data_IF_776842646048
#
_entry.id   IF_776842646048
#
_cell.length_a   1.000
_cell.length_b   1.000
_cell.length_c   1.000
_cell.angle_alpha   90.00
_cell.angle_beta   90.00
_cell.angle_gamma   90.00
#
_symmetry.space_group_name_H-M   'P 1'
#
loop_
_entity.id
_entity.type
_entity.pdbx_description
1 polymer ?
#
# COMPACT_ATOMS: atom_id res chain seq x y z
N UNK A 1 5.09 20.96 -2.50
CA UNK A 1 4.30 21.54 -1.73
C UNK A 1 5.21 22.18 -0.82
N UNK A 2 4.93 22.86 0.07
CA UNK A 2 5.99 24.31 0.76
C UNK A 2 6.26 23.32 1.81
N UNK A 3 7.62 23.83 2.68
CA UNK A 3 7.97 23.59 4.10
C UNK A 3 6.91 23.62 5.04
N UNK A 4 5.99 25.04 4.93
CA UNK A 4 5.23 25.41 5.58
C UNK A 4 3.83 24.66 6.10
N UNK A 5 3.71 23.75 4.92
CA UNK A 5 2.38 23.08 4.49
C UNK A 5 2.90 21.74 4.66
N UNK A 6 4.08 21.07 4.65
CA UNK A 6 4.34 20.05 5.32
C UNK A 6 4.17 20.18 7.02
N UNK A 7 5.01 21.28 7.31
CA UNK A 7 4.47 21.21 8.94
C UNK A 7 3.15 21.27 9.37
N UNK A 8 2.06 22.13 8.69
CA UNK A 8 0.53 21.90 9.01
C UNK A 8 0.45 20.69 9.12
N UNK A 9 0.75 19.84 7.97
CA UNK A 9 0.52 18.50 7.95
C UNK A 9 0.47 17.61 9.19
N UNK A 10 2.07 17.53 9.73
CA UNK A 10 2.71 17.40 10.57
C UNK A 10 1.91 17.63 11.58
N UNK A 11 1.86 19.00 12.48
CA UNK A 11 1.18 19.40 13.20
C UNK A 11 -0.33 18.45 13.53
N UNK A 12 -1.18 18.06 12.40
CA UNK A 12 -2.19 17.91 12.34
C UNK A 12 -2.02 16.28 12.95
N UNK A 13 -0.71 15.60 12.15
CA UNK A 13 -0.69 14.48 12.51
C UNK A 13 -1.13 14.18 13.85
N UNK A 14 -0.10 15.09 14.37
CA UNK A 14 0.64 14.61 16.01
C UNK A 14 -0.42 15.26 17.02
N UNK A 15 -1.68 15.84 16.26
CA UNK A 15 -2.86 16.40 16.84
C UNK A 15 -3.63 14.74 16.95
N UNK A 16 -3.86 14.11 15.97
CA UNK A 16 -4.29 13.18 15.52
C UNK A 16 -3.99 11.69 15.86
N UNK A 17 -2.79 11.77 17.25
CA UNK A 17 -2.27 10.73 18.00
C UNK A 17 -1.19 9.63 16.57
N UNK A 18 -0.22 10.47 15.99
CA UNK A 18 0.42 9.76 14.63
C UNK A 18 1.61 10.21 15.21
N UNK A 19 2.78 9.26 15.21
CA UNK A 19 4.20 9.13 15.64
C UNK A 19 4.93 9.40 14.14
N UNK A 20 4.88 10.80 13.88
CA UNK A 20 5.26 11.47 12.94
C UNK A 20 6.30 12.22 12.36
N UNK A 21 7.40 12.04 11.55
CA UNK A 21 8.43 12.89 11.19
C UNK A 21 8.50 13.72 9.99
N UNK A 22 9.19 15.06 9.60
CA UNK A 22 9.62 15.20 8.53
C UNK A 22 10.87 14.52 8.16
N UNK A 23 10.76 13.73 6.83
CA UNK A 23 12.32 13.68 6.11
C UNK A 23 12.33 14.55 5.02
N UNK A 24 13.01 15.59 5.23
CA UNK A 24 13.17 16.27 3.71
C UNK A 24 12.05 16.97 3.58
N UNK A 25 11.28 16.27 2.03
CA UNK A 25 10.31 16.15 1.39
C UNK A 25 9.21 15.66 1.65
N UNK A 26 9.31 14.69 2.68
CA UNK A 26 8.31 13.40 2.88
C UNK A 26 8.29 13.48 4.50
N UNK A 27 6.56 12.87 4.78
CA UNK A 27 6.60 12.49 6.18
C UNK A 27 6.46 11.10 6.63
N UNK A 28 7.39 10.74 7.38
CA UNK A 28 6.97 9.20 8.03
C UNK A 28 6.66 9.12 9.16
N UNK A 29 5.65 7.89 8.96
CA UNK A 29 4.78 7.64 9.92
C UNK A 29 5.29 6.46 10.64
N UNK A 30 5.35 6.03 12.11
CA UNK A 30 5.84 5.22 12.68
C UNK A 30 4.22 4.38 13.34
N UNK A 31 4.51 3.41 13.28
CA UNK A 31 2.80 2.27 13.84
C UNK A 31 3.18 0.97 14.28
N UNK A 32 2.64 0.63 14.82
CA UNK A 32 2.74 -0.74 15.41
C UNK A 32 1.59 -1.62 15.28
N UNK A 33 2.10 -3.02 14.56
CA UNK A 33 1.46 -4.05 14.44
C UNK A 33 1.93 -5.76 15.42
N UNK A 34 1.07 -6.03 15.94
CA UNK A 34 2.03 -7.43 16.63
C UNK A 34 3.17 -7.06 17.60
N UNK A 35 3.34 -6.11 17.78
CA UNK A 35 4.68 -5.49 19.08
C UNK A 35 5.88 -4.74 18.49
N UNK A 36 5.20 -5.46 16.95
CA UNK A 36 6.77 -4.31 15.81
C UNK A 36 6.35 -3.17 15.31
N UNK A 37 7.48 -2.38 15.43
CA UNK A 37 7.02 -1.18 14.83
C UNK A 37 7.32 -0.83 13.08
N UNK A 38 6.68 -0.40 12.76
CA UNK A 38 6.73 -0.23 10.68
C UNK A 38 6.63 1.01 10.57
N UNK A 39 7.20 1.82 9.28
CA UNK A 39 7.41 2.92 8.99
C UNK A 39 6.59 3.23 7.60
N UNK A 40 5.75 3.92 7.23
CA UNK A 40 5.23 4.49 6.24
C UNK A 40 5.89 5.39 5.82
N UNK A 41 6.32 5.68 4.58
CA UNK A 41 6.47 6.92 3.90
C UNK A 41 5.49 8.07 3.15
N UNK A 42 4.91 9.21 2.93
CA UNK A 42 3.96 9.48 2.95
C UNK A 42 4.53 10.72 1.76
N UNK A 43 4.45 10.33 0.63
CA UNK A 43 4.82 11.47 -0.54
C UNK A 43 4.30 12.26 -1.04
N UNK A 44 4.32 13.42 -0.95
CA UNK A 44 2.90 13.98 -1.74
C UNK A 44 3.76 14.73 -3.63
N UNK A 45 2.74 14.25 -4.31
CA UNK A 45 3.14 14.54 -5.51
C UNK A 45 2.76 16.10 -6.53
N UNK A 46 3.53 16.29 -7.07
CA UNK A 46 3.12 18.25 -7.60
C UNK A 46 1.58 18.13 -7.34
N UNK A 47 0.54 17.47 -7.93
CA UNK A 47 -0.58 17.62 -7.82
C UNK A 47 -1.03 17.53 -6.97
N UNK A 48 -1.22 17.61 -5.76
CA UNK A 48 -1.55 17.28 -4.46
C UNK A 48 -2.44 18.88 -4.18
N UNK A 49 -3.45 18.77 -3.64
CA UNK A 49 -4.63 17.74 -3.29
C UNK A 49 -5.51 17.26 -4.09
N UNK A 50 -5.16 17.70 -5.38
CA UNK A 50 -5.70 16.98 -6.74
C UNK A 50 -5.47 15.80 -7.11
N UNK A 51 -4.91 14.63 -6.28
CA UNK A 51 -3.92 14.02 -6.82
C UNK A 51 -3.72 13.41 -5.03
N UNK A 52 -3.88 11.76 -4.98
CA UNK A 52 -3.97 11.37 -3.43
C UNK A 52 -2.12 11.39 -3.19
N UNK A 53 -1.80 11.75 -1.63
CA UNK A 53 -0.30 11.35 -1.51
C UNK A 53 -0.05 9.80 -1.89
N UNK A 54 1.08 9.49 -2.13
CA UNK A 54 1.43 8.44 -2.20
C UNK A 54 1.99 7.89 -1.23
N UNK A 55 1.67 6.53 -0.44
CA UNK A 55 2.19 5.77 0.51
C UNK A 55 3.14 4.63 0.25
N UNK A 56 4.33 4.78 0.59
CA UNK A 56 5.26 3.54 0.63
C UNK A 56 5.48 3.08 1.61
N UNK A 57 5.97 1.52 1.86
CA UNK A 57 6.82 0.77 2.86
C UNK A 57 7.79 0.80 3.08
N UNK A 58 8.71 0.77 4.23
CA UNK A 58 10.22 0.72 4.16
C UNK A 58 10.81 -0.77 3.12
N UNK A 59 11.63 -0.84 2.49
CA UNK A 59 12.44 -1.91 1.72
C UNK A 59 12.60 -2.65 2.75
N UNK A 60 13.30 -2.28 3.73
CA UNK A 60 13.60 -3.44 4.66
C UNK A 60 12.45 -3.98 5.67
N UNK A 61 11.44 -3.84 5.44
CA UNK A 61 10.47 -3.77 6.56
C UNK A 61 9.69 -4.63 5.43
N UNK A 62 9.66 -4.20 4.12
CA UNK A 62 8.44 -5.25 2.89
C UNK A 62 9.43 -6.10 3.16
N UNK A 63 10.98 -6.71 2.76
CA UNK A 63 11.42 -7.53 2.93
C UNK A 63 11.14 -8.68 4.01
N UNK A 64 10.60 -8.36 5.07
CA UNK A 64 10.34 -9.36 6.11
C UNK A 64 9.33 -9.82 6.24
N UNK A 65 8.18 -9.25 5.27
CA UNK A 65 7.14 -9.78 5.60
C UNK A 65 6.19 -9.88 4.27
N UNK A 66 7.21 -9.44 3.22
CA UNK A 66 6.61 -10.28 1.44
C UNK A 66 6.22 -11.28 1.53
N UNK A 67 5.26 -11.75 0.43
CA UNK A 67 4.48 -10.88 -0.22
C UNK A 67 3.55 -10.40 0.26
N UNK A 68 2.70 -8.98 0.39
CA UNK A 68 1.37 -8.31 0.64
C UNK A 68 0.74 -8.11 -0.54
N UNK A 69 -0.61 -8.27 -0.36
CA UNK A 69 -1.49 -7.76 -1.26
C UNK A 69 -1.55 -6.19 -1.06
N UNK A 70 -1.39 -5.74 -2.33
CA UNK A 70 -1.34 -3.81 -2.51
C UNK A 70 -0.41 -3.32 -2.14
N UNK A 71 0.86 -4.24 -2.29
CA UNK A 71 1.92 -3.80 -2.20
C UNK A 71 2.89 -4.30 -2.81
N UNK A 72 3.14 -3.49 -4.37
CA UNK A 72 4.14 -3.39 -5.41
C UNK A 72 5.55 -3.40 -5.12
N UNK A 73 5.89 -3.99 -5.91
CA UNK A 73 7.37 -3.96 -6.01
C UNK A 73 8.36 -2.91 -5.65
N UNK A 74 8.02 -1.64 -6.12
CA UNK A 74 8.51 -0.49 -5.54
C UNK A 74 8.25 -0.05 -4.44
N UNK A 75 7.51 -0.90 -3.26
CA UNK A 75 7.43 -0.54 -2.05
C UNK A 75 6.12 0.07 -2.04
N UNK A 76 5.23 0.64 -3.42
CA UNK A 76 4.33 1.60 -3.20
C UNK A 76 3.19 0.67 -2.89
N UNK A 77 2.05 1.63 -2.21
CA UNK A 77 0.68 0.45 -1.21
C UNK A 77 -0.51 1.20 -1.91
N UNK A 78 -0.93 0.51 -2.53
CA UNK A 78 -1.87 0.79 -3.80
C UNK A 78 -3.41 1.02 -2.70
N UNK A 79 -3.79 2.62 -2.46
CA UNK A 79 -4.85 2.91 -1.39
C UNK A 79 -5.75 3.13 -1.77
N UNK A 80 -5.67 3.83 -3.61
CA UNK A 80 -7.20 4.48 -4.19
C UNK A 80 -6.71 4.23 -5.27
N UNK A 81 -7.83 3.72 -6.00
CA UNK A 81 -7.41 3.70 -7.31
C UNK A 81 -7.95 5.15 -8.24
N UNK A 82 -7.53 6.02 -8.62
CA UNK A 82 -7.19 6.90 -8.95
C UNK A 82 -8.10 7.26 -10.11
N UNK A 83 -8.74 6.26 -10.80
CA UNK A 83 -9.81 5.66 -11.98
C UNK A 83 -11.29 6.03 -11.35
N UNK A 84 -11.21 5.56 -10.37
CA UNK A 84 -12.04 5.71 -9.46
C UNK A 84 -12.88 6.43 -8.55
N UNK A 85 -11.74 7.26 -7.58
CA UNK A 85 -11.82 7.50 -6.83
C UNK A 85 -10.90 9.00 -6.95
N UNK A 86 -11.92 10.57 -6.54
CA UNK A 86 -11.59 11.39 -6.39
C UNK A 86 -11.19 12.22 -5.06
N UNK A 87 -9.86 12.91 -4.64
CA UNK A 87 -9.61 13.32 -3.51
C UNK A 87 -10.77 14.50 -3.24
N UNK A 88 -10.82 14.65 -2.07
CA UNK A 88 -11.54 15.60 -1.24
C UNK A 88 -10.27 16.89 -1.46
N UNK A 89 -10.41 17.43 -2.07
CA UNK A 89 -9.06 18.49 -2.24
C UNK A 89 -9.30 19.89 -1.29
N UNK A 90 -10.34 19.77 -1.22
CA UNK A 90 -11.02 21.25 -0.14
C UNK A 90 -10.65 21.21 1.21
N UNK A 91 -10.12 19.70 1.84
CA UNK A 91 -9.35 19.38 3.21
C UNK A 91 -8.29 18.53 2.53
N UNK A 92 -7.21 18.85 2.93
CA UNK A 92 -6.23 18.37 2.30
C UNK A 92 -5.43 17.46 3.56
N UNK A 93 -5.71 18.08 5.13
CA UNK A 93 -5.21 17.38 5.91
C UNK A 93 -6.05 16.05 6.58
N UNK A 94 -7.37 16.10 6.17
CA UNK A 94 -8.29 14.78 6.72
C UNK A 94 -8.01 13.77 5.50
N UNK A 95 -8.08 14.45 3.73
CA UNK A 95 -7.56 13.72 2.81
C UNK A 95 -5.83 12.56 3.12
N UNK A 96 -4.83 13.37 4.05
CA UNK A 96 -3.85 12.93 4.56
C UNK A 96 -4.27 11.72 4.98
N UNK A 97 -4.79 11.75 6.14
CA UNK A 97 -4.95 11.21 7.07
C UNK A 97 -5.64 9.87 6.69
N UNK A 98 -6.68 10.14 5.65
CA UNK A 98 -7.48 8.67 5.26
C UNK A 98 -6.72 8.11 4.31
N UNK A 99 -5.67 8.64 3.62
CA UNK A 99 -4.72 7.63 2.99
C UNK A 99 -3.79 7.12 4.02
N UNK A 100 -3.34 7.61 4.97
CA UNK A 100 -2.35 7.00 5.72
C UNK A 100 -3.51 5.53 6.80
N UNK A 101 -4.44 6.45 7.22
CA UNK A 101 -5.71 5.00 7.64
C UNK A 101 -5.61 3.61 6.78
N UNK A 102 -5.95 3.76 5.87
CA UNK A 102 -6.06 2.75 4.34
C UNK A 102 -4.96 2.28 4.17
N UNK A 103 -3.47 3.11 4.74
CA UNK A 103 -2.61 2.09 4.41
C UNK A 103 -1.91 1.12 5.24
N UNK A 104 -1.93 1.91 7.01
CA UNK A 104 -2.07 1.32 7.70
C UNK A 104 -2.65 -0.03 8.17
N UNK A 105 -4.31 -0.21 7.51
CA UNK A 105 -4.87 -1.10 8.02
C UNK A 105 -4.78 -2.07 6.78
N UNK A 106 -4.32 -1.80 5.24
CA UNK A 106 -3.79 -2.52 4.46
C UNK A 106 -2.70 -3.89 4.69
N UNK A 107 -1.50 -2.77 5.17
CA UNK A 107 -0.27 -3.59 5.98
C UNK A 107 -0.56 -4.09 6.73
N UNK A 108 -1.93 -3.95 8.05
CA UNK A 108 -2.01 -4.55 9.31
C UNK A 108 -2.47 -5.86 8.80
N UNK A 109 -3.63 -5.81 7.58
CA UNK A 109 -4.71 -7.19 7.11
C UNK A 109 -3.75 -8.37 6.61
N UNK A 110 -2.36 -6.92 6.37
CA UNK A 110 -1.72 -8.61 5.18
C UNK A 110 -0.30 -8.98 6.09
N UNK A 111 0.19 -8.08 7.19
CA UNK A 111 0.80 -8.98 8.37
C UNK A 111 -0.11 -9.84 9.52
N UNK A 112 -1.38 -10.02 9.03
CA UNK A 112 -2.28 -10.80 9.97
C UNK A 112 -2.50 -11.87 9.54
N UNK A 113 -2.65 -11.66 7.93
CA UNK A 113 -3.20 -12.81 6.90
C UNK A 113 -4.95 -12.30 7.02
N UNK A 114 -5.29 -12.02 7.18
CA UNK A 114 -6.94 -11.60 7.39
C UNK A 114 -7.31 -10.63 5.55
N UNK A 115 -6.27 -10.86 4.14
CA UNK A 115 -6.40 -10.03 3.32
C UNK A 115 -5.83 -10.82 2.60
N UNK A 116 -5.66 -12.09 3.16
CA UNK A 116 -5.49 -13.59 1.29
C UNK A 116 -6.04 -13.70 0.47
N UNK A 117 -7.38 -13.39 0.58
CA UNK A 117 -7.98 -13.30 -0.48
C UNK A 117 -7.65 -12.15 -1.54
N UNK A 118 -7.28 -11.04 -1.64
CA UNK A 118 -6.86 -10.03 -2.26
C UNK A 118 -5.50 -10.15 -3.10
N UNK A 119 -5.14 -11.27 -2.81
CA UNK A 119 -3.87 -11.84 -3.40
C UNK A 119 -4.89 -12.72 -4.90
N UNK A 120 -5.54 -12.97 -4.16
CA UNK A 120 -6.16 -14.14 -5.35
C UNK A 120 -7.18 -13.11 -6.52
N UNK A 121 -7.62 -12.03 -6.45
CA UNK A 121 -8.27 -11.31 -7.14
C UNK A 121 -6.84 -10.34 -7.98
N UNK A 122 -5.94 -10.04 -7.20
CA UNK A 122 -4.78 -9.09 -7.46
C UNK A 122 -4.31 -9.91 -8.19
N UNK A 123 -3.53 -11.27 -8.53
CA UNK A 123 -2.91 -11.96 -9.57
C UNK A 123 -3.89 -12.67 -10.09
N UNK A 124 -5.03 -12.66 -10.36
CA UNK A 124 -6.21 -12.75 -11.47
C UNK A 124 -5.63 -11.50 -12.21
N UNK A 125 -6.36 -10.23 -11.56
CA UNK A 125 -5.79 -8.98 -12.97
C UNK A 125 -4.57 -8.90 -13.41
N UNK A 126 -3.74 -9.25 -12.59
CA UNK A 126 -2.41 -9.39 -13.54
C UNK A 126 -2.09 -10.78 -14.43
N UNK A 127 -2.95 -11.61 -14.14
CA UNK A 127 -2.23 -12.75 -15.10
C UNK A 127 -3.21 -12.90 -16.20
N UNK A 128 -4.48 -11.67 -16.13
CA UNK A 128 -5.21 -11.60 -17.30
C UNK A 128 -4.67 -10.81 -18.12
N UNK A 129 -4.03 -9.92 -17.75
CA UNK A 129 -3.01 -8.93 -18.70
C UNK A 129 -1.84 -9.16 -19.07
N UNK A 130 -1.00 -10.27 -18.76
CA UNK A 130 0.31 -11.06 -18.99
C UNK A 130 -0.39 -12.38 -19.98
N UNK A 131 -1.21 -13.00 -19.53
CA UNK A 131 -1.37 -14.64 -20.29
C UNK A 131 -2.11 -14.57 -20.81
N UNK A 132 -2.66 -13.87 -21.36
CA UNK A 132 -3.87 -14.26 -22.28
C UNK A 132 -3.21 -14.63 -23.53
N UNK A 133 -2.20 -14.87 -24.12
CA UNK A 133 -1.49 -15.53 -24.76
C UNK A 133 -1.15 -16.93 -24.85
N UNK A 134 -0.99 -17.30 -23.37
CA UNK A 134 0.02 -18.87 -23.35
C UNK A 134 -1.16 -20.12 -22.51
N UNK A 135 -2.35 -19.50 -22.09
CA UNK A 135 -3.16 -20.43 -20.94
C UNK A 135 -4.18 -21.26 -21.17
N UNK A 136 -4.49 -22.40 -21.17
CA UNK A 136 -5.74 -23.14 -21.75
C UNK A 136 -6.91 -22.87 -20.57
N UNK A 137 -8.00 -22.93 -20.70
CA UNK A 137 -9.10 -23.06 -20.13
C UNK A 137 -9.02 -23.79 -18.97
N UNK A 138 -8.38 -24.78 -18.92
CA UNK A 138 -8.27 -25.99 -18.35
C UNK A 138 -7.74 -26.21 -17.13
N UNK A 139 -6.81 -25.30 -16.38
CA UNK A 139 -6.36 -24.84 -15.34
C UNK A 139 -6.66 -24.36 -13.77
N UNK A 140 -8.16 -23.51 -14.16
CA UNK A 140 -9.20 -23.24 -13.69
C UNK A 140 -9.64 -23.66 -13.07
N UNK A 141 -9.34 -25.31 -12.44
CA UNK A 141 -10.11 -25.70 -11.11
C UNK A 141 -9.29 -25.03 -9.94
N UNK A 142 -10.21 -24.81 -8.57
CA UNK A 142 -10.22 -24.16 -7.50
C UNK A 142 -8.84 -24.82 -6.34
N UNK A 143 -8.88 -26.08 -7.01
CA UNK A 143 -7.23 -26.78 -6.23
C UNK A 143 -6.08 -26.56 -7.12
N UNK A 144 -6.03 -25.81 -8.43
CA UNK A 144 -4.94 -26.12 -9.24
C UNK A 144 -4.40 -25.02 -9.31
N UNK A 145 -5.08 -23.86 -8.59
CA UNK A 145 -4.34 -22.44 -8.29
C UNK A 145 -3.95 -22.65 -7.07
N UNK A 146 -3.70 -22.83 -5.56
CA UNK A 146 -3.12 -23.30 -4.46
C UNK A 146 -1.55 -23.77 -4.93
N UNK A 147 -1.96 -24.59 -6.00
CA UNK A 147 -0.71 -25.60 -6.29
C UNK A 147 0.15 -24.77 -7.02
N UNK A 148 -0.44 -23.98 -8.05
CA UNK A 148 0.48 -22.71 -9.12
C UNK A 148 1.00 -21.91 -8.10
N UNK A 149 0.39 -21.02 -7.25
CA UNK A 149 0.79 -20.56 -6.34
C UNK A 149 1.75 -20.47 -5.50
N UNK A 150 1.79 -21.71 -5.32
CA UNK A 150 2.91 -22.70 -4.06
C UNK A 150 4.47 -22.45 -4.90
N UNK A 151 4.21 -22.91 -6.25
CA UNK A 151 5.37 -23.18 -7.26
C UNK A 151 5.77 -21.90 -8.00
N UNK A 152 5.24 -21.21 -7.73
CA UNK A 152 5.28 -19.59 -8.50
C UNK A 152 6.40 -19.04 -7.15
N UNK A 153 5.82 -19.33 -5.83
CA UNK A 153 6.75 -18.64 -4.44
C UNK A 153 7.66 -19.35 -4.24
N UNK A 154 8.28 -20.92 -4.88
CA UNK A 154 9.11 -21.21 -4.72
C UNK A 154 10.45 -21.25 -5.55
N UNK A 155 9.93 -20.41 -6.66
CA UNK A 155 11.04 -20.13 -7.83
C UNK A 155 11.19 -18.28 -7.88
N UNK A 156 10.83 -17.48 -7.20
CA UNK A 156 11.11 -16.24 -6.90
C UNK A 156 12.44 -15.96 -5.43
N UNK A 157 12.41 -17.44 -4.82
CA UNK A 157 13.81 -17.15 -3.87
C UNK A 157 14.72 -18.09 -4.65
#
# INVERSE_FOLDING_TARGET
MTVAQLEEVLSFLHDNGYNAHIDKTKIIIAFEIERRIFHLKCVFPIGFPYVFPQMYLLEEEYNEIAPLPHVNNDFSICTYDSNVCIPNFKNHLALTKEVIDEAIKIISEGVRGENEFDFIDEFNAYWRLEACEFMSPYLLQRESLNACFVIIMKQIK
#
